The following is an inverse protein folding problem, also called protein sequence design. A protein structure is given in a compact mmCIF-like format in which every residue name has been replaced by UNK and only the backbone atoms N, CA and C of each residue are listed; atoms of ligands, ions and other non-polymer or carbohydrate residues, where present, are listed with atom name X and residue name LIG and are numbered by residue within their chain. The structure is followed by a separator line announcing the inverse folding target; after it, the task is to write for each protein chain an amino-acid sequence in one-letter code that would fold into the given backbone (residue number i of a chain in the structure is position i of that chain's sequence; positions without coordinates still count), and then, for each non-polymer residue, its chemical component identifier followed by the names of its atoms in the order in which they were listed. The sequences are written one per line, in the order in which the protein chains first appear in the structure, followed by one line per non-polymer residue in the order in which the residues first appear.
data_IF_624874189108
#
_entry.id   IF_624874189108
#
_cell.length_a   1.000
_cell.length_b   1.000
_cell.length_c   1.000
_cell.angle_alpha   90.00
_cell.angle_beta   90.00
_cell.angle_gamma   90.00
#
_symmetry.space_group_name_H-M   'P 1'
#
loop_
_entity.id
_entity.type
_entity.pdbx_description
1 polymer ?
#
# COMPACT_ATOMS: atom_id res chain seq x y z
N UNK A 1 -15.38 -13.71 6.16
CA UNK A 1 -16.02 -14.08 5.23
C UNK A 1 -16.38 -13.57 3.81
N UNK A 2 -16.43 -12.34 4.14
CA UNK A 2 -17.08 -11.24 2.72
C UNK A 2 -16.30 -11.87 1.29
N UNK A 3 -15.07 -12.19 1.00
CA UNK A 3 -14.49 -12.13 0.06
C UNK A 3 -12.88 -11.01 -0.33
N UNK A 4 -12.93 -10.17 0.89
CA UNK A 4 -12.35 -9.01 0.61
C UNK A 4 -10.60 -9.35 0.44
N UNK A 5 -10.40 -10.21 0.92
CA UNK A 5 -8.89 -10.85 1.01
C UNK A 5 -8.75 -11.52 -0.07
N UNK A 6 -9.47 -12.38 -0.37
CA UNK A 6 -9.65 -12.93 -1.53
C UNK A 6 -9.30 -12.05 -2.88
N UNK A 7 -9.86 -11.05 -3.19
CA UNK A 7 -10.14 -10.20 -3.98
C UNK A 7 -8.70 -9.48 -4.34
N UNK A 8 -8.40 -8.90 -2.65
CA UNK A 8 -7.33 -8.27 -2.73
C UNK A 8 -5.76 -9.02 -2.59
N UNK A 9 -5.22 -10.17 -2.63
CA UNK A 9 -4.90 -11.10 -3.03
C UNK A 9 -4.82 -11.21 -4.42
N UNK A 10 -6.25 -10.99 -5.79
CA UNK A 10 -6.01 -10.87 -6.96
C UNK A 10 -5.50 -9.77 -7.04
N UNK A 11 -6.20 -9.08 -6.98
CA UNK A 11 -5.61 -7.24 -7.23
C UNK A 11 -4.23 -6.78 -6.67
N UNK A 12 -3.78 -7.47 -5.63
CA UNK A 12 -2.44 -7.55 -5.15
C UNK A 12 -1.38 -8.02 -6.24
N UNK A 13 -1.88 -8.74 -7.06
CA UNK A 13 -1.06 -10.10 -7.89
C UNK A 13 -0.38 -10.89 -7.15
N UNK A 14 -0.90 -11.23 -5.73
CA UNK A 14 -0.31 -12.58 -4.93
C UNK A 14 -1.42 -13.85 -5.23
N UNK A 15 -2.17 -13.78 -6.13
CA UNK A 15 -2.99 -14.56 -6.52
C UNK A 15 -3.86 -14.70 -8.01
N UNK A 16 -4.39 -15.68 -8.35
CA UNK A 16 -4.59 -15.71 -9.57
C UNK A 16 -6.58 -15.97 -9.60
N UNK A 17 -7.25 -15.32 -10.51
CA UNK A 17 -8.74 -15.47 -10.26
C UNK A 17 -8.95 -16.94 -11.15
N UNK A 18 -9.56 -17.70 -10.62
CA UNK A 18 -10.41 -18.95 -10.89
C UNK A 18 -11.00 -18.78 -12.46
N UNK A 19 -11.32 -17.64 -13.04
CA UNK A 19 -11.96 -17.50 -13.67
C UNK A 19 -11.72 -15.51 -14.40
N UNK A 20 -12.22 -15.25 -15.20
CA UNK A 20 -12.04 -14.21 -15.12
C UNK A 20 -11.04 -12.93 -15.58
N UNK A 21 -10.54 -11.90 -16.22
CA UNK A 21 -9.49 -11.63 -16.32
C UNK A 21 -9.36 -9.87 -15.33
N UNK A 22 -8.16 -10.01 -15.51
CA UNK A 22 -7.78 -8.47 -14.39
C UNK A 22 -6.98 -7.88 -15.62
N UNK A 23 -7.12 -6.72 -15.98
CA UNK A 23 -6.12 -5.63 -16.51
C UNK A 23 -5.40 -4.58 -15.48
N UNK A 24 -4.37 -4.67 -15.32
CA UNK A 24 -3.90 -3.69 -14.36
C UNK A 24 -2.54 -3.08 -15.74
N UNK A 25 -2.19 -1.48 -15.59
CA UNK A 25 -1.80 -0.78 -16.53
C UNK A 25 -1.88 -1.05 -17.69
N UNK A 26 -3.23 -1.53 -18.37
CA UNK A 26 -3.02 -2.32 -19.96
C UNK A 26 -2.33 -3.39 -20.41
N UNK A 27 -1.81 -4.19 -19.01
CA UNK A 27 -1.59 -5.34 -19.15
C UNK A 27 -2.38 -6.43 -18.78
N UNK A 28 -3.16 -7.62 -19.35
CA UNK A 28 -2.91 -8.83 -18.68
C UNK A 28 -2.42 -9.89 -17.71
N UNK A 29 -2.70 -9.90 -16.69
CA UNK A 29 -2.11 -10.45 -15.62
C UNK A 29 -2.59 -12.05 -14.80
N UNK A 30 -4.21 -11.93 -15.30
CA UNK A 30 -4.36 -13.31 -14.54
C UNK A 30 -3.61 -14.45 -15.47
N UNK A 31 -3.41 -14.55 -16.07
CA UNK A 31 -2.51 -15.92 -17.08
C UNK A 31 -0.94 -15.44 -16.81
N UNK A 32 -0.65 -14.31 -15.88
CA UNK A 32 0.98 -14.50 -15.80
C UNK A 32 1.37 -15.56 -14.99
N UNK A 33 3.11 -16.40 -15.22
CA UNK A 33 3.28 -17.39 -14.71
C UNK A 33 4.41 -16.84 -12.74
N UNK A 34 4.26 -17.36 -12.45
CA UNK A 34 4.89 -16.93 -10.89
C UNK A 34 5.74 -15.99 -10.68
N UNK A 35 6.58 -16.23 -11.47
CA UNK A 35 7.92 -15.32 -11.92
C UNK A 35 7.01 -13.65 -12.32
N UNK A 36 6.30 -13.87 -13.17
CA UNK A 36 5.56 -12.79 -13.98
C UNK A 36 5.08 -11.95 -13.19
N UNK A 37 4.34 -12.47 -12.38
CA UNK A 37 3.17 -11.88 -11.08
C UNK A 37 4.30 -11.73 -10.13
N UNK A 38 5.44 -11.83 -9.59
CA UNK A 38 6.22 -11.49 -8.82
C UNK A 38 6.94 -10.23 -8.95
N UNK A 39 7.22 -10.20 -10.39
CA UNK A 39 7.54 -8.89 -11.30
C UNK A 39 6.91 -8.13 -11.47
N UNK A 40 5.56 -8.36 -12.13
CA UNK A 40 4.48 -7.31 -11.74
C UNK A 40 4.18 -6.58 -10.06
N UNK A 41 3.81 -7.47 -8.91
CA UNK A 41 3.64 -6.96 -7.96
C UNK A 41 4.50 -6.18 -7.25
N UNK A 42 5.79 -6.55 -7.81
CA UNK A 42 6.98 -5.69 -7.55
C UNK A 42 7.21 -4.08 -8.16
N UNK A 43 6.68 -4.05 -8.88
CA UNK A 43 6.92 -2.96 -10.01
C UNK A 43 5.38 -2.26 -9.66
N UNK A 44 4.52 -2.62 -9.96
CA UNK A 44 3.23 -2.24 -9.94
C UNK A 44 2.29 -1.94 -8.72
N UNK A 45 2.63 -2.41 -7.66
CA UNK A 45 2.03 -2.48 -6.20
C UNK A 45 2.43 -2.30 -5.45
N UNK A 46 2.47 -1.48 -4.33
CA UNK A 46 2.77 -0.79 -3.36
C UNK A 46 1.88 -1.34 -1.97
N UNK A 47 2.72 -2.20 -1.02
CA UNK A 47 1.57 -3.10 -0.39
C UNK A 47 1.59 -1.67 1.35
N UNK A 48 0.76 -1.77 1.99
CA UNK A 48 0.47 -0.66 3.54
C UNK A 48 -0.46 -1.88 4.06
N UNK A 49 0.03 -2.41 5.38
CA UNK A 49 -0.75 -3.06 5.93
C UNK A 49 -0.70 -2.45 7.84
N UNK A 50 -1.70 -3.56 8.39
CA UNK A 50 -1.95 -3.02 9.67
C UNK A 50 -1.21 -3.09 10.73
N UNK A 51 -0.45 -4.20 10.87
CA UNK A 51 0.93 -4.19 11.64
C UNK A 51 1.95 -3.79 11.16
N UNK A 52 2.12 -3.05 9.87
CA UNK A 52 3.03 -2.25 9.41
C UNK A 52 4.09 -3.90 8.68
N UNK A 53 4.70 -4.67 9.08
CA UNK A 53 5.63 -5.54 8.46
C UNK A 53 7.16 -5.01 8.11
N UNK A 54 7.52 -3.71 9.07
CA UNK A 54 8.37 -3.72 8.89
C UNK A 54 9.80 -4.46 9.31
N UNK A 55 10.74 -4.55 9.12
CA UNK A 55 12.09 -5.51 9.05
C UNK A 55 12.37 -4.97 10.31
N UNK A 56 12.14 -5.49 11.47
CA UNK A 56 12.71 -4.88 13.03
C UNK A 56 14.42 -4.37 13.02
N UNK A 57 14.84 -5.56 11.84
CA UNK A 57 17.05 -5.42 12.28
C UNK A 57 17.69 -4.00 11.33
N UNK A 58 16.48 -3.70 10.28
CA UNK A 58 16.49 -2.69 9.47
C UNK A 58 16.49 -1.19 10.14
N UNK A 59 17.01 -0.23 9.56
CA UNK A 59 16.54 1.27 9.77
C UNK A 59 15.52 1.62 8.98
N UNK A 60 14.40 2.51 9.07
CA UNK A 60 13.85 3.08 8.48
C UNK A 60 14.16 3.33 6.74
N UNK A 61 15.65 3.72 6.26
CA UNK A 61 16.33 4.08 5.28
C UNK A 61 16.18 2.51 4.55
N UNK A 62 16.83 1.52 5.10
CA UNK A 62 16.89 -0.04 4.82
C UNK A 62 15.46 -0.49 4.75
N UNK A 63 14.70 -0.53 5.32
CA UNK A 63 12.89 -0.95 5.10
C UNK A 63 12.91 -0.12 3.37
N UNK A 64 13.00 0.92 3.57
CA UNK A 64 12.40 1.86 2.68
C UNK A 64 12.83 1.52 1.42
N UNK A 65 14.81 1.12 1.15
CA UNK A 65 15.48 0.17 0.40
C UNK A 65 15.10 -1.17 -0.11
N UNK A 66 14.78 -1.82 0.66
CA UNK A 66 14.13 -3.61 -0.12
C UNK A 66 13.42 -3.81 -1.35
N UNK A 67 12.58 -3.36 -1.33
CA UNK A 67 11.35 -2.90 -2.67
C UNK A 67 12.31 -2.61 -4.34
N UNK A 68 13.48 -1.92 -4.26
CA UNK A 68 14.15 -1.70 -5.14
C UNK A 68 15.66 -2.29 -5.42
N UNK A 69 16.02 -3.46 -4.36
CA UNK A 69 16.80 -4.51 -4.90
C UNK A 69 15.74 -5.25 -5.43
N UNK A 70 14.89 -5.59 -5.19
CA UNK A 70 14.35 -6.97 -5.96
C UNK A 70 13.69 -6.54 -7.23
N UNK A 71 13.39 -5.08 -7.35
CA UNK A 71 13.48 -4.20 -8.52
C UNK A 71 14.91 -4.16 -9.19
N UNK A 72 16.10 -4.43 -8.92
CA UNK A 72 16.98 -4.09 -9.36
C UNK A 72 17.55 -2.72 -10.18
N UNK A 73 17.52 -1.63 -8.79
CA UNK A 73 17.55 -0.35 -9.25
C UNK A 73 19.00 -0.30 -9.01
N UNK A 74 19.59 0.34 -9.54
CA UNK A 74 21.30 0.80 -9.51
C UNK A 74 20.80 1.49 -7.78
N UNK A 75 22.86 0.57 -7.35
CA UNK A 75 22.51 0.65 -6.11
C UNK A 75 22.62 2.08 -5.55
N UNK A 76 23.29 3.24 -6.86
CA UNK A 76 23.62 4.89 -6.33
C UNK A 76 22.33 5.42 -6.38
N UNK A 77 21.08 4.88 -6.54
CA UNK A 77 19.90 5.52 -6.68
C UNK A 77 18.86 5.26 -5.60
N UNK A 78 18.96 4.17 -5.11
CA UNK A 78 18.41 3.66 -3.75
C UNK A 78 18.59 4.47 -2.88
N UNK A 79 19.25 4.59 -2.08
CA UNK A 79 19.55 5.95 -0.81
C UNK A 79 18.81 7.59 -1.37
N UNK A 80 18.58 7.67 -2.55
CA UNK A 80 18.39 9.24 -3.06
C UNK A 80 16.89 8.65 -2.91
N UNK A 81 16.16 7.78 -3.61
CA UNK A 81 14.65 7.35 -3.69
C UNK A 81 14.10 7.24 -2.14
N UNK A 82 14.74 6.41 -1.53
CA UNK A 82 14.35 5.97 -0.21
C UNK A 82 14.28 7.64 0.72
N UNK A 83 15.64 8.25 0.20
CA UNK A 83 15.23 9.29 1.20
C UNK A 83 14.89 10.23 0.96
N UNK A 84 13.49 10.62 -0.02
CA UNK A 84 12.99 11.45 -1.09
C UNK A 84 11.70 11.23 -0.25
N UNK A 85 11.32 9.40 -0.60
CA UNK A 85 10.11 9.22 0.14
C UNK A 85 10.07 9.38 1.55
N UNK A 86 11.27 9.12 2.70
CA UNK A 86 11.32 9.15 3.87
C UNK A 86 11.08 10.68 3.92
N UNK A 87 11.38 11.77 3.38
CA UNK A 87 10.89 13.12 3.50
C UNK A 87 9.44 13.29 2.81
N UNK A 88 8.96 13.05 2.64
CA UNK A 88 7.75 12.82 1.59
C UNK A 88 6.41 12.85 3.37
N UNK A 89 6.78 11.26 3.81
CA UNK A 89 5.85 11.07 4.70
C UNK A 89 6.45 11.82 6.02
N UNK A 90 7.34 12.67 6.05
CA UNK A 90 7.60 13.62 7.10
C UNK A 90 8.61 13.04 8.19
N UNK A 91 9.54 11.87 7.86
CA UNK A 91 10.74 11.32 8.58
C UNK A 91 11.92 11.51 7.80
N UNK A 92 12.24 12.71 7.13
CA UNK A 92 13.99 12.88 6.71
C UNK A 92 14.86 12.78 7.44
N UNK A 93 14.24 13.32 9.06
CA UNK A 93 15.09 13.21 10.08
C UNK A 93 15.30 12.29 11.16
N UNK A 94 14.22 10.93 10.39
CA UNK A 94 14.75 9.57 11.44
C UNK A 94 14.78 8.75 9.90
N UNK A 95 15.87 8.87 9.35
CA UNK A 95 16.28 7.72 8.28
C UNK A 95 17.17 7.00 8.84
N UNK A 96 18.02 6.84 9.73
CA UNK A 96 18.92 6.10 10.53
C UNK A 96 18.23 5.26 11.63
N UNK A 97 16.67 5.76 12.11
CA UNK A 97 15.77 4.80 13.53
C UNK A 97 15.57 3.63 12.80
N UNK A 98 15.47 2.67 14.08
CA UNK A 98 15.30 1.52 13.83
C UNK A 98 13.53 1.41 14.38
N UNK A 99 12.76 0.49 13.58
CA UNK A 99 11.70 0.11 14.26
C UNK A 99 11.20 0.87 15.81
N UNK A 100 12.09 0.16 16.41
CA UNK A 100 11.89 -0.09 17.77
C UNK A 100 11.81 1.17 18.55
N UNK A 101 12.33 2.30 17.82
CA UNK A 101 12.61 3.55 18.45
C UNK A 101 11.53 4.63 17.67
N UNK A 102 10.35 3.90 16.96
CA UNK A 102 9.69 4.86 16.68
C UNK A 102 8.00 4.30 17.21
N UNK A 103 7.37 5.47 16.91
CA UNK A 103 6.01 5.28 17.45
C UNK A 103 5.10 4.44 15.87
N UNK A 104 3.80 4.00 16.77
CA UNK A 104 2.90 3.40 15.13
C UNK A 104 3.01 3.72 14.03
N UNK A 105 2.55 5.47 14.46
CA UNK A 105 2.41 6.34 13.38
C UNK A 105 3.26 5.95 12.12
N UNK A 106 4.81 6.39 13.33
CA UNK A 106 5.84 6.77 12.11
C UNK A 106 6.27 5.37 11.03
N UNK A 107 6.12 4.09 12.12
CA UNK A 107 6.68 2.62 11.37
C UNK A 107 5.44 2.72 10.08
N UNK A 108 4.11 3.14 10.64
CA UNK A 108 3.16 3.09 9.56
C UNK A 108 3.63 4.33 8.08
N UNK A 109 4.19 5.22 8.68
CA UNK A 109 4.56 6.39 7.35
C UNK A 109 5.98 5.28 6.53
N UNK A 110 6.67 4.78 7.38
CA UNK A 110 7.67 3.72 7.14
C UNK A 110 7.09 2.93 5.72
N UNK A 111 6.21 2.41 6.32
CA UNK A 111 5.61 1.39 5.23
C UNK A 111 4.97 2.17 4.12
N UNK A 112 4.34 3.06 4.30
CA UNK A 112 3.81 3.83 3.04
C UNK A 112 5.18 4.45 2.55
N UNK A 113 5.99 4.74 2.61
CA UNK A 113 7.49 5.45 1.88
C UNK A 113 7.82 4.13 0.72
N UNK A 114 7.68 3.14 1.63
CA UNK A 114 8.26 1.39 1.19
C UNK A 114 7.38 1.30 0.16
N UNK A 115 5.92 1.08 0.50
CA UNK A 115 5.40 1.26 -0.95
C UNK A 115 5.29 1.81 -2.28
N UNK A 116 5.55 3.07 -2.10
CA UNK A 116 5.70 4.04 -3.13
C UNK A 116 7.26 3.98 -3.88
N UNK A 117 8.25 3.60 -2.87
CA UNK A 117 9.46 4.08 -3.42
C UNK A 117 10.14 3.50 -5.11
N UNK A 118 9.24 2.28 -5.57
CA UNK A 118 8.90 1.73 -6.91
C UNK A 118 8.08 2.56 -7.91
N UNK A 119 8.01 3.51 -7.27
CA UNK A 119 6.50 4.41 -7.87
C UNK A 119 5.47 3.18 -8.60
N UNK A 120 4.51 2.81 -7.84
CA UNK A 120 3.78 1.81 -8.04
C UNK A 120 2.28 2.18 -9.08
N UNK A 121 1.63 1.15 -10.02
CA UNK A 121 0.39 1.97 -10.05
C UNK A 121 -1.21 2.02 -9.51
N UNK A 122 -0.64 1.34 -8.36
CA UNK A 122 -1.86 1.00 -7.30
C UNK A 122 -1.03 1.06 -5.64
N UNK A 123 -1.70 1.17 -4.99
CA UNK A 123 -1.45 1.72 -3.43
C UNK A 123 -2.31 0.78 -2.67
N UNK A 124 -1.98 -0.44 -1.92
CA UNK A 124 -3.18 -1.46 -1.72
C UNK A 124 -2.82 -1.16 -0.42
N UNK A 125 -4.14 -0.48 0.45
CA UNK A 125 -3.77 -0.52 2.20
C UNK A 125 -4.72 -1.47 2.83
N UNK A 126 -4.68 -2.12 3.90
CA UNK A 126 -5.11 -3.20 4.43
C UNK A 126 -5.32 -2.41 5.79
N UNK A 127 -6.33 -2.30 6.41
CA UNK A 127 -6.44 -2.07 7.64
C UNK A 127 -5.36 -1.01 8.19
N UNK A 128 -4.94 -0.32 7.25
CA UNK A 128 -3.74 1.35 7.47
C UNK A 128 -3.60 1.57 8.66
N UNK A 129 -4.73 2.13 9.44
CA UNK A 129 -4.77 2.82 10.78
C UNK A 129 -5.44 1.86 11.87
N UNK A 130 -5.95 0.59 11.94
CA UNK A 130 -6.19 0.05 12.98
C UNK A 130 -5.58 -0.63 14.47
N UNK A 131 -4.10 0.01 14.13
CA UNK A 131 -3.35 -0.07 15.29
C UNK A 131 -3.03 1.02 15.58
N UNK A 132 -3.56 2.41 15.24
CA UNK A 132 -2.89 3.87 15.72
C UNK A 132 -3.88 4.44 16.20
N UNK A 133 -3.57 5.24 16.99
CA UNK A 133 -4.02 6.87 17.55
C UNK A 133 -4.88 7.28 16.59
N UNK A 134 -6.14 8.19 17.15
CA UNK A 134 -6.77 9.05 15.96
C UNK A 134 -5.67 10.28 15.79
N UNK A 135 -4.89 10.54 15.78
CA UNK A 135 -3.48 11.64 15.33
C UNK A 135 -2.78 11.22 14.19
N UNK A 136 -2.41 10.22 14.60
CA UNK A 136 -1.42 9.22 13.84
C UNK A 136 -2.27 8.31 12.81
N UNK A 137 -3.87 8.29 12.88
CA UNK A 137 -4.44 7.79 11.99
C UNK A 137 -4.89 8.74 11.31
N UNK A 138 -5.46 10.58 11.44
CA UNK A 138 -5.25 11.59 10.72
C UNK A 138 -3.98 11.51 9.54
N UNK A 139 -3.29 11.60 10.24
CA UNK A 139 -1.57 11.81 9.62
C UNK A 139 -1.31 10.87 8.44
N UNK A 140 -1.72 9.69 8.56
CA UNK A 140 -1.82 8.53 7.81
C UNK A 140 -2.82 8.86 6.15
N UNK A 141 -3.81 9.48 6.74
CA UNK A 141 -5.32 9.48 5.87
C UNK A 141 -4.71 10.75 4.91
N UNK A 142 -4.12 11.54 5.72
CA UNK A 142 -4.13 12.67 4.97
C UNK A 142 -2.49 12.64 3.80
N UNK A 143 -1.65 11.96 4.13
CA UNK A 143 -0.60 11.29 2.99
C UNK A 143 -1.46 10.11 1.74
N UNK A 144 -2.65 9.11 2.12
CA UNK A 144 -3.15 8.63 1.42
C UNK A 144 -3.74 9.96 0.41
N UNK A 145 -4.64 11.17 1.05
CA UNK A 145 -5.04 11.68 0.29
C UNK A 145 -4.56 12.77 -0.55
N UNK A 146 -3.26 12.85 -0.21
CA UNK A 146 -2.25 14.08 -0.85
C UNK A 146 -1.63 12.91 -2.43
N UNK A 147 -1.65 11.76 -2.00
CA UNK A 147 -1.41 10.50 -3.17
C UNK A 147 -2.39 10.30 -4.38
N UNK A 148 -3.46 10.66 -3.28
CA UNK A 148 -5.13 10.47 -4.41
C UNK A 148 -4.74 11.82 -5.10
N UNK A 149 -4.37 12.91 -4.74
CA UNK A 149 -4.83 14.15 -5.21
C UNK A 149 -3.73 14.30 -6.59
N UNK A 150 -2.94 13.89 -6.41
CA UNK A 150 -1.20 13.72 -7.45
C UNK A 150 -1.47 12.28 -8.71
N UNK A 151 -2.98 11.91 -8.59
CA UNK A 151 -3.04 11.04 -9.23
C UNK A 151 -3.08 9.13 -9.12
N UNK A 152 -2.60 9.28 -8.22
CA UNK A 152 -1.84 7.42 -7.82
C UNK A 152 -3.95 6.99 -7.13
N UNK A 153 -3.62 5.60 -7.68
CA UNK A 153 -4.79 4.87 -7.54
C UNK A 153 -4.46 4.03 -5.86
N UNK A 154 -5.53 4.51 -5.17
CA UNK A 154 -5.51 4.04 -3.81
C UNK A 154 -6.64 2.92 -3.69
N UNK A 155 -6.06 1.48 -3.15
CA UNK A 155 -7.15 0.62 -2.70
C UNK A 155 -7.46 0.63 -1.04
N UNK A 156 -8.48 0.68 -0.69
CA UNK A 156 -8.47 0.83 0.85
C UNK A 156 -9.16 -0.34 1.40
N UNK A 157 -9.28 -1.05 1.84
CA UNK A 157 -9.70 -2.08 2.67
C UNK A 157 -9.67 -1.98 4.25
N UNK A 158 -10.94 -1.58 4.85
CA UNK A 158 -11.54 -1.07 6.13
C UNK A 158 -12.57 -1.17 6.47
N UNK A 159 -13.20 -1.42 7.80
CA UNK A 159 -14.57 -2.00 8.60
C UNK A 159 -14.53 -0.44 9.47
N UNK A 160 -13.81 0.72 9.17
CA UNK A 160 -14.23 1.55 9.54
C UNK A 160 -14.54 2.58 8.95
N UNK A 161 -16.19 3.23 9.14
CA UNK A 161 -16.76 3.98 8.32
C UNK A 161 -15.92 5.25 8.30
N UNK A 162 -15.47 5.96 9.59
CA UNK A 162 -14.41 7.37 9.41
C UNK A 162 -13.37 7.00 8.12
N UNK A 163 -12.55 6.22 8.39
CA UNK A 163 -11.58 5.85 7.24
C UNK A 163 -12.11 5.66 5.50
N UNK A 164 -12.91 4.74 5.76
CA UNK A 164 -13.80 4.54 4.62
C UNK A 164 -14.11 5.89 3.77
N UNK A 165 -14.75 6.91 4.93
CA UNK A 165 -14.92 8.44 4.17
C UNK A 165 -14.21 9.18 3.52
N UNK A 166 -12.93 8.68 3.57
CA UNK A 166 -11.93 9.39 2.68
C UNK A 166 -12.04 9.13 1.35
N UNK A 167 -12.47 7.48 0.75
CA UNK A 167 -12.40 7.59 -0.27
C UNK A 167 -13.67 8.13 -1.37
N UNK A 168 -13.62 7.87 -2.37
CA UNK A 168 -14.02 8.67 -3.33
C UNK A 168 -15.55 7.42 -4.12
N UNK A 169 -15.01 6.25 -3.93
CA UNK A 169 -15.55 5.39 -4.45
C UNK A 169 -15.72 4.01 -3.01
N UNK A 170 -16.83 3.56 -3.27
CA UNK A 170 -17.67 2.59 -2.13
C UNK A 170 -17.91 1.32 -2.82
N UNK A 171 -17.02 -0.10 -2.73
CA UNK A 171 -17.19 -1.02 -3.12
C UNK A 171 -17.39 -2.05 -1.81
N UNK A 172 -18.79 -2.57 -1.17
CA UNK A 172 -19.48 -3.26 -0.36
C UNK A 172 -19.33 -4.95 -0.60
N UNK A 173 -18.48 -6.03 0.12
CA UNK A 173 -18.68 -6.90 -0.32
C UNK A 173 -19.37 -7.69 0.55
N UNK A 174 -20.22 -8.80 0.03
CA UNK A 174 -20.98 -9.44 1.15
C UNK A 174 -20.82 -10.94 0.54
N UNK A 175 -20.97 -12.23 1.23
CA UNK A 175 -20.78 -13.58 0.70
C UNK A 175 -20.23 -13.65 -0.53
N UNK A 176 -18.99 -13.21 -0.95
CA UNK A 176 -18.10 -13.28 -1.96
C UNK A 176 -18.78 -12.58 -3.24
N UNK A 177 -19.61 -11.70 -3.17
CA UNK A 177 -20.35 -10.99 -4.00
C UNK A 177 -20.80 -9.49 -3.43
N UNK A 178 -19.97 -8.48 -4.77
CA UNK A 178 -19.85 -7.45 -4.61
C UNK A 178 -22.51 -6.97 -4.79
N UNK A 179 -22.16 -6.42 -2.95
CA UNK A 179 -23.20 -5.64 -3.10
C UNK A 179 -23.97 -4.68 -3.36
N UNK A 180 -22.91 -3.63 -3.33
CA UNK A 180 -22.88 -2.14 -3.23
C UNK A 180 -21.82 -1.60 -4.12
N UNK A 181 -21.92 -1.23 -5.05
CA UNK A 181 -20.96 -0.05 -5.64
C UNK A 181 -21.19 1.21 -6.26
N UNK A 182 -20.54 2.39 -5.57
CA UNK A 182 -21.38 3.96 -5.96
C UNK A 182 -20.21 5.08 -5.52
N UNK A 183 -20.47 5.91 -5.92
CA UNK A 183 -19.13 7.01 -5.66
C UNK A 183 -20.13 7.88 -4.70
N UNK A 184 -19.30 8.68 -3.93
CA UNK A 184 -19.96 9.86 -2.80
C UNK A 184 -19.38 9.58 -1.56
N UNK A 185 -20.74 10.18 -0.92
CA UNK A 185 -20.38 10.09 0.74
C UNK A 185 -21.03 8.73 1.14
N UNK A 186 -20.82 8.00 2.20
CA UNK A 186 -21.56 7.00 2.89
C UNK A 186 -22.43 7.22 3.48
N UNK A 187 -23.86 6.66 3.29
CA UNK A 187 -25.32 6.61 3.73
C UNK A 187 -25.34 6.50 5.11
#
# INVERSE_FOLDING_TARGET
GAGKSTLMNILGCLDRPTRGSYILNGKEVANQTDDELAYTRNREIGFVFQSFNLLPKLSALDNVILPMIYGNVFRNERVERATKMLEMVGLGNRINHMPAEMSGGQRQRVAIARALVNDPSIIMADEPTGNLDSKSTREVMEIFSHLYSMGKTIILVTHEDDVASYASRHVILSDGHISQDFRGALS
#
